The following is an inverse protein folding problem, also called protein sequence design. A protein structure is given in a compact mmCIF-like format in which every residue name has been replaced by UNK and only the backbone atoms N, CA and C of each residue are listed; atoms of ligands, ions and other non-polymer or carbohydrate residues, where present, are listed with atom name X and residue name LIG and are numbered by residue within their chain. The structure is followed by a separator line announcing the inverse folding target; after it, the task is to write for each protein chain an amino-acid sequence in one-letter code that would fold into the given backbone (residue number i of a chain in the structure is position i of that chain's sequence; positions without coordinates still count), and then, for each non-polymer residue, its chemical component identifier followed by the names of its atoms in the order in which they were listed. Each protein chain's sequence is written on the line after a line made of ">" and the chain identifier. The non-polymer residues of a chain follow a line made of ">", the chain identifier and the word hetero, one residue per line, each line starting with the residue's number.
data_IF_564478416527
#
_entry.id   IF_564478416527
#
_cell.length_a   1.000
_cell.length_b   1.000
_cell.length_c   1.000
_cell.angle_alpha   90.00
_cell.angle_beta   90.00
_cell.angle_gamma   90.00
#
_symmetry.space_group_name_H-M   'P 1'
#
loop_
_entity.id
_entity.type
_entity.pdbx_description
1 polymer ?
#
# COMPACT_ATOMS: atom_id res chain seq x y z
N UNK A 1 39.43 -22.03 -10.52
CA UNK A 1 38.54 -22.00 -9.16
C UNK A 1 38.25 -20.88 -9.60
N UNK A 2 36.68 -21.04 -9.72
CA UNK A 2 35.68 -20.24 -9.33
C UNK A 2 34.42 -21.01 -8.61
N UNK A 3 34.10 -21.09 -7.29
CA UNK A 3 33.65 -21.52 -6.50
C UNK A 3 33.68 -20.34 -5.42
N UNK A 4 33.14 -19.42 -5.70
CA UNK A 4 32.81 -18.83 -4.14
C UNK A 4 31.07 -18.92 -4.30
N UNK A 5 30.60 -20.17 -3.88
CA UNK A 5 28.99 -20.52 -3.86
C UNK A 5 28.47 -19.23 -2.89
N UNK A 6 27.53 -18.27 -3.48
CA UNK A 6 26.88 -17.16 -2.82
C UNK A 6 25.87 -18.19 -2.27
N UNK A 7 26.01 -18.50 -0.78
CA UNK A 7 24.84 -18.70 -0.19
C UNK A 7 23.64 -18.44 -0.67
N UNK A 8 22.20 -19.13 -0.09
CA UNK A 8 20.72 -18.91 -0.58
C UNK A 8 20.48 -17.94 -0.24
N UNK A 9 20.92 -17.31 1.12
CA UNK A 9 20.76 -16.13 2.00
C UNK A 9 21.52 -14.86 0.93
N UNK A 10 22.28 -14.78 0.38
CA UNK A 10 23.18 -13.89 0.11
C UNK A 10 22.49 -13.46 -1.77
N UNK A 11 22.07 -14.63 -1.82
CA UNK A 11 21.15 -14.40 -3.53
C UNK A 11 20.23 -13.35 -3.04
N UNK A 12 18.91 -13.54 -2.19
CA UNK A 12 17.86 -13.33 -1.49
C UNK A 12 18.10 -11.84 -1.45
N UNK A 13 19.20 -11.60 -0.44
CA UNK A 13 19.64 -10.38 -0.22
C UNK A 13 20.01 -9.48 -1.21
N UNK A 14 20.74 -9.94 -2.42
CA UNK A 14 20.60 -8.65 -3.39
C UNK A 14 19.73 -8.89 -4.40
N UNK A 15 18.99 -9.40 -4.34
CA UNK A 15 17.43 -9.49 -4.73
C UNK A 15 16.66 -8.81 -4.53
N UNK A 16 16.75 -8.69 -2.68
CA UNK A 16 15.66 -7.42 -2.16
C UNK A 16 16.32 -6.42 -2.04
N UNK A 17 17.47 -6.17 -2.27
CA UNK A 17 18.27 -4.47 -2.69
C UNK A 17 17.72 -4.06 -4.16
N UNK A 18 18.51 -4.98 -4.94
CA UNK A 18 18.07 -4.68 -6.30
C UNK A 18 16.73 -4.26 -6.67
N UNK A 19 15.56 -4.87 -5.83
CA UNK A 19 14.03 -4.75 -6.16
C UNK A 19 13.54 -3.59 -5.74
N UNK A 20 14.21 -3.22 -4.00
CA UNK A 20 13.77 -1.64 -3.83
C UNK A 20 14.69 -0.67 -4.59
N UNK A 21 15.49 -0.85 -4.92
CA UNK A 21 16.16 0.54 -6.38
C UNK A 21 15.05 0.24 -6.78
N UNK A 22 15.01 -0.40 -7.63
CA UNK A 22 14.06 -0.57 -8.78
C UNK A 22 12.21 -0.18 -8.72
N UNK A 23 12.25 -0.11 -7.66
CA UNK A 23 10.92 0.12 -6.90
C UNK A 23 10.56 2.07 -6.87
N UNK A 24 12.00 2.34 -6.57
CA UNK A 24 12.02 3.29 -5.91
C UNK A 24 12.24 4.60 -7.47
N UNK A 25 12.64 4.06 -8.18
CA UNK A 25 13.06 4.63 -9.70
C UNK A 25 12.00 4.28 -10.33
N UNK A 26 11.10 3.54 -10.13
CA UNK A 26 9.70 2.84 -10.90
C UNK A 26 8.73 4.06 -10.23
N UNK A 27 8.57 4.36 -8.69
CA UNK A 27 7.52 5.01 -8.16
C UNK A 27 7.85 6.21 -8.86
N UNK A 28 9.22 6.80 -8.51
CA UNK A 28 9.79 8.04 -9.14
C UNK A 28 8.87 8.40 -10.77
N UNK A 29 9.16 7.52 -11.31
CA UNK A 29 8.85 7.89 -12.98
C UNK A 29 6.88 7.60 -12.79
N UNK A 30 6.52 6.99 -12.30
CA UNK A 30 4.95 7.21 -12.15
C UNK A 30 4.70 8.16 -11.60
N UNK A 31 5.35 9.04 -10.74
CA UNK A 31 5.06 10.36 -10.30
C UNK A 31 5.11 11.50 -11.08
N UNK A 32 6.34 11.38 -12.12
CA UNK A 32 6.91 12.10 -13.05
C UNK A 32 5.87 12.36 -14.24
N UNK A 33 5.47 11.10 -14.72
CA UNK A 33 4.59 10.20 -15.39
C UNK A 33 3.33 11.07 -15.24
N UNK A 34 2.64 11.11 -14.19
CA UNK A 34 1.31 11.94 -13.55
C UNK A 34 1.21 12.93 -13.80
N UNK A 35 2.54 13.88 -13.73
CA UNK A 35 2.73 15.06 -13.52
C UNK A 35 2.55 15.82 -12.30
N UNK A 36 3.09 14.60 -11.03
CA UNK A 36 2.53 14.67 -10.07
C UNK A 36 3.62 15.81 -9.36
N UNK A 37 3.53 16.82 -9.90
CA UNK A 37 4.77 17.91 -9.46
C UNK A 37 4.81 18.63 -7.77
N UNK A 38 5.03 19.61 -7.71
CA UNK A 38 3.92 20.51 -6.59
C UNK A 38 3.33 20.06 -6.05
N UNK A 39 1.90 19.96 -6.10
CA UNK A 39 0.81 19.16 -5.93
C UNK A 39 1.03 17.89 -5.64
N UNK A 40 0.34 17.39 -4.44
CA UNK A 40 0.24 16.33 -3.78
C UNK A 40 -0.99 15.58 -4.18
N UNK A 41 -2.07 15.88 -5.40
CA UNK A 41 -3.14 16.14 -5.44
C UNK A 41 -3.60 15.55 -6.64
N UNK A 42 -4.08 15.00 -7.74
CA UNK A 42 -4.90 15.07 -9.03
C UNK A 42 -6.37 14.39 -8.30
N UNK A 43 -7.31 14.77 -8.54
CA UNK A 43 -8.72 14.57 -7.83
C UNK A 43 -8.97 13.79 -9.20
N UNK A 44 -9.06 13.93 -10.49
CA UNK A 44 -9.80 13.42 -11.53
C UNK A 44 -8.00 12.95 -12.67
N UNK A 45 -8.30 11.38 -13.05
CA UNK A 45 -7.80 10.96 -13.74
C UNK A 45 -8.02 10.26 -15.29
N UNK A 46 -7.60 10.19 -16.33
CA UNK A 46 -8.12 9.44 -17.51
C UNK A 46 -8.01 8.01 -16.81
N UNK A 47 -9.18 7.20 -17.80
CA UNK A 47 -9.43 5.91 -17.31
C UNK A 47 -8.13 5.03 -17.49
N UNK A 48 -7.30 5.39 -18.29
CA UNK A 48 -6.07 4.11 -18.70
C UNK A 48 -5.15 4.83 -17.71
N UNK A 49 -4.94 5.88 -17.14
CA UNK A 49 -3.85 6.23 -16.88
C UNK A 49 -4.39 5.80 -15.41
N UNK A 50 -5.68 5.89 -14.91
CA UNK A 50 -5.71 5.01 -13.43
C UNK A 50 -5.88 3.82 -13.28
N UNK A 51 -5.71 2.46 -14.66
CA UNK A 51 -5.85 1.41 -15.00
C UNK A 51 -4.31 1.33 -14.56
N UNK A 52 -3.32 2.01 -14.91
CA UNK A 52 -2.03 1.54 -15.33
C UNK A 52 -1.33 1.57 -13.68
N UNK A 53 -1.94 3.04 -13.18
CA UNK A 53 -1.51 3.54 -11.91
C UNK A 53 -1.98 2.26 -10.79
N UNK A 54 -3.61 1.49 -10.99
CA UNK A 54 -3.62 0.73 -10.49
C UNK A 54 -3.20 -0.49 -10.19
N UNK A 55 -2.48 -1.39 -11.60
CA UNK A 55 -2.07 -2.32 -12.21
C UNK A 55 -0.36 -2.36 -11.07
N UNK A 56 0.12 -0.67 -11.67
CA UNK A 56 1.30 -0.59 -10.90
C UNK A 56 1.56 -0.77 -9.25
N UNK A 57 0.23 -0.33 -8.48
CA UNK A 57 0.42 -0.30 -7.16
C UNK A 57 0.03 -1.99 -5.99
N UNK A 58 -0.72 -2.60 -7.24
CA UNK A 58 -1.14 -4.10 -7.37
C UNK A 58 -0.21 -4.81 -6.84
N UNK A 59 1.23 -4.34 -7.98
CA UNK A 59 2.56 -5.20 -7.95
C UNK A 59 3.30 -4.38 -6.60
N UNK A 60 3.58 -2.97 -6.91
CA UNK A 60 4.71 -2.13 -5.62
C UNK A 60 4.62 -2.55 -4.16
N UNK A 61 3.04 -2.57 -4.02
CA UNK A 61 2.63 -1.82 -2.89
C UNK A 61 3.14 -3.62 -2.25
N UNK A 62 2.82 -5.39 -2.58
CA UNK A 62 2.79 -5.93 -2.09
C UNK A 62 4.42 -6.27 -1.72
N UNK A 63 4.92 -6.24 -3.13
CA UNK A 63 6.64 -6.17 -2.94
C UNK A 63 7.69 -5.58 -2.03
N UNK A 64 6.97 -3.99 -1.40
CA UNK A 64 7.67 -3.04 -0.81
C UNK A 64 7.28 -3.97 0.76
N UNK A 65 6.17 -4.46 1.19
CA UNK A 65 5.78 -4.88 2.51
C UNK A 65 6.65 -6.35 2.76
N UNK A 66 6.74 -6.93 1.63
CA UNK A 66 7.89 -8.35 1.90
C UNK A 66 9.40 -8.03 1.96
N UNK A 67 9.94 -6.75 1.15
CA UNK A 67 10.79 -6.25 1.33
C UNK A 67 11.09 -5.49 2.91
N UNK A 68 10.27 -4.81 3.51
CA UNK A 68 10.19 -4.20 4.31
C UNK A 68 10.17 -5.34 5.70
N UNK A 69 9.23 -6.43 5.57
CA UNK A 69 9.05 -7.55 6.12
C UNK A 69 10.30 -8.13 6.97
N UNK A 70 10.85 -8.83 5.33
CA UNK A 70 12.48 -9.33 5.11
C UNK A 70 13.69 -8.31 5.99
N UNK A 71 13.86 -7.36 5.28
CA UNK A 71 14.62 -6.14 6.95
C UNK A 71 13.99 -6.50 8.20
N UNK A 72 12.82 -6.31 8.41
CA UNK A 72 12.77 -6.70 9.75
C UNK A 72 13.02 -7.68 10.82
N UNK A 73 12.48 -8.72 9.67
CA UNK A 73 13.01 -10.17 10.11
C UNK A 73 14.34 -10.58 10.59
N UNK A 74 15.46 -10.12 9.61
CA UNK A 74 17.08 -10.06 9.57
C UNK A 74 17.02 -9.02 11.03
N UNK A 75 16.88 -8.16 11.31
CA UNK A 75 16.88 -7.15 12.60
C UNK A 75 16.13 -7.95 13.78
N UNK A 76 15.71 -8.91 13.39
CA UNK A 76 14.75 -9.48 14.87
C UNK A 76 14.22 -8.36 15.66
N UNK A 77 13.87 -8.93 16.42
CA UNK A 77 12.89 -7.95 17.79
C UNK A 77 13.30 -6.61 17.85
N UNK A 78 13.16 -5.70 18.29
CA UNK A 78 13.44 -4.71 18.97
C UNK A 78 13.85 -4.20 20.17
N UNK A 79 14.26 -4.18 21.05
CA UNK A 79 14.84 -4.63 22.45
C UNK A 79 13.85 -3.71 23.24
N UNK A 80 13.41 -4.72 24.01
CA UNK A 80 11.96 -4.31 24.91
C UNK A 80 12.38 -2.96 26.06
N UNK A 81 12.38 -1.96 25.02
CA UNK A 81 12.61 -0.38 25.86
C UNK A 81 11.56 -0.46 26.90
N UNK A 82 11.87 -0.81 28.58
CA UNK A 82 11.15 -0.45 29.56
C UNK A 82 10.03 0.21 29.17
N UNK A 83 8.86 -0.01 29.42
CA UNK A 83 7.66 1.04 29.34
C UNK A 83 7.88 1.77 30.30
N UNK A 84 8.22 2.98 30.85
CA UNK A 84 8.05 4.11 31.81
C UNK A 84 6.86 4.27 32.05
N UNK A 85 6.04 3.80 32.99
CA UNK A 85 5.03 4.17 33.26
C UNK A 85 4.33 5.52 32.91
N UNK A 86 3.17 5.13 32.91
CA UNK A 86 2.59 6.79 32.01
C UNK A 86 2.21 7.47 32.53
N UNK A 87 3.59 8.69 33.51
CA UNK A 87 3.20 9.24 34.39
C UNK A 87 2.14 10.59 33.42
N UNK A 88 0.77 10.24 34.48
CA UNK A 88 -0.19 10.92 33.97
C UNK A 88 0.21 12.50 34.11
N UNK A 89 0.98 13.38 33.44
CA UNK A 89 1.07 14.57 32.85
C UNK A 89 -1.08 14.73 32.24
N UNK A 90 -1.65 15.31 32.83
CA UNK A 90 -2.67 16.12 32.80
C UNK A 90 -1.60 17.46 31.34
N UNK A 91 -1.85 17.14 30.15
CA UNK A 91 -1.35 17.82 29.37
C UNK A 91 -2.47 19.10 29.20
N UNK A 92 -1.94 20.20 29.07
CA UNK A 92 -2.88 21.44 29.35
C UNK A 92 -3.71 21.26 27.43
N UNK A 93 -5.19 21.50 27.65
CA UNK A 93 -5.90 21.30 26.33
C UNK A 93 -5.08 21.98 24.97
N UNK A 94 -4.50 20.78 24.58
CA UNK A 94 -4.09 21.33 23.17
C UNK A 94 -4.93 21.47 22.46
N UNK A 95 -5.25 22.78 21.82
CA UNK A 95 -6.27 22.87 20.44
C UNK A 95 -6.20 22.00 19.27
N UNK A 96 -7.00 20.88 19.04
CA UNK A 96 -6.78 19.91 17.77
C UNK A 96 -5.85 20.15 16.96
N UNK A 97 -4.74 19.72 16.55
CA UNK A 97 -3.73 20.14 15.73
C UNK A 97 -4.53 20.59 14.35
N UNK A 98 -4.65 22.10 13.49
CA UNK A 98 -4.99 22.21 12.26
C UNK A 98 -4.74 20.99 11.01
N UNK A 99 -5.50 20.45 11.03
CA UNK A 99 -5.84 19.02 9.85
C UNK A 99 -4.99 19.83 8.48
N UNK A 100 -3.58 19.75 8.37
CA UNK A 100 -3.15 19.87 7.06
C UNK A 100 -3.93 19.83 5.85
N UNK A 101 -4.24 21.03 5.20
CA UNK A 101 -4.58 20.42 3.67
C UNK A 101 -4.09 19.35 2.89
N UNK A 102 -3.55 18.55 2.78
CA UNK A 102 -3.07 17.90 2.37
C UNK A 102 -2.34 16.37 3.52
N UNK A 103 -2.73 15.45 4.08
CA UNK A 103 -2.64 14.97 5.22
C UNK A 103 -1.26 14.13 4.55
N UNK A 104 0.09 13.97 5.23
CA UNK A 104 1.02 13.16 4.85
C UNK A 104 0.00 11.42 4.70
N UNK A 105 0.21 11.04 3.29
CA UNK A 105 -0.68 9.43 3.29
C UNK A 105 0.96 8.66 3.85
N UNK A 106 0.40 7.74 4.82
CA UNK A 106 1.34 6.58 5.10
C UNK A 106 0.93 5.64 4.94
N UNK A 107 2.16 4.73 4.53
CA UNK A 107 2.12 3.34 4.08
C UNK A 107 1.33 2.15 5.18
N UNK A 108 1.01 1.30 4.45
CA UNK A 108 0.48 0.42 4.65
C UNK A 108 1.34 -1.19 5.22
N UNK A 109 1.09 -1.25 6.10
CA UNK A 109 2.17 -2.21 6.56
C UNK A 109 1.45 -3.72 6.59
N UNK A 110 0.35 -3.98 7.05
CA UNK A 110 -0.27 -5.05 6.73
C UNK A 110 -1.16 -5.26 5.64
N UNK A 111 -1.57 -6.35 5.40
CA UNK A 111 -2.20 -6.70 4.24
C UNK A 111 -3.74 -6.36 4.91
N UNK A 112 -4.78 -5.93 3.64
CA UNK A 112 -6.03 -5.83 4.25
C UNK A 112 -6.65 -7.47 3.79
N UNK A 113 -6.90 -8.50 4.67
CA UNK A 113 -7.45 -9.86 4.42
C UNK A 113 -8.84 -9.44 3.46
N UNK A 114 -8.60 -10.50 2.70
CA UNK A 114 -9.59 -10.43 1.72
C UNK A 114 -11.09 -10.93 2.83
N UNK A 115 -12.20 -10.02 2.36
CA UNK A 115 -13.51 -10.17 2.84
C UNK A 115 -13.60 -9.58 4.52
N UNK A 116 -12.95 -8.83 5.00
CA UNK A 116 -13.34 -8.21 6.75
C UNK A 116 -13.71 -6.65 6.10
N UNK A 117 -14.03 -6.33 4.97
CA UNK A 117 -14.60 -5.12 4.38
C UNK A 117 -16.19 -4.82 4.65
N UNK A 118 -16.68 -5.80 5.56
CA UNK A 118 -18.21 -5.39 5.81
C UNK A 118 -17.89 -4.12 6.36
N UNK A 119 -18.34 -3.07 5.09
CA UNK A 119 -18.90 -1.67 5.69
C UNK A 119 -20.37 -1.92 5.41
N UNK A 120 -20.39 -1.84 6.62
CA UNK A 120 -22.12 -2.02 7.26
C UNK A 120 -22.50 -0.61 6.77
N UNK A 121 -23.46 -0.35 5.31
CA UNK A 121 -23.44 0.92 5.22
C UNK A 121 -24.16 1.79 5.85
N UNK A 122 -24.16 2.99 6.20
CA UNK A 122 -24.81 3.62 7.34
C UNK A 122 -25.69 3.55 7.14
N UNK A 123 -26.44 3.74 8.26
CA UNK A 123 -28.30 3.23 8.28
C UNK A 123 -28.95 4.40 7.56
N UNK A 124 -29.79 4.23 7.00
CA UNK A 124 -30.82 5.21 6.09
C UNK A 124 -31.20 6.31 6.64
N UNK A 125 -31.09 7.03 7.30
CA UNK A 125 -31.64 8.83 7.42
C UNK A 125 -32.22 8.72 6.93
N UNK A 126 -33.30 8.40 7.00
CA UNK A 126 -34.50 9.17 6.38
C UNK A 126 -34.72 10.71 6.77
N UNK A 127 -34.50 11.31 5.75
CA UNK A 127 -34.41 12.81 5.91
C UNK A 127 -36.00 13.33 5.51
N UNK A 128 -37.07 13.48 6.57
CA UNK A 128 -38.05 14.32 7.03
C UNK A 128 -37.79 15.69 6.32
N UNK A 129 -37.62 15.70 5.08
CA UNK A 129 -37.29 17.49 4.46
C UNK A 129 -38.04 17.65 3.06
N UNK A 130 -38.52 18.66 2.55
CA UNK A 130 -39.02 18.62 1.05
C UNK A 130 -38.52 17.98 0.31
N UNK A 131 -38.91 16.98 -0.38
CA UNK A 131 -37.98 16.09 -1.95
C UNK A 131 -38.14 16.47 -2.69
N UNK A 132 -36.74 17.08 -3.31
CA UNK A 132 -36.52 17.71 -4.50
C UNK A 132 -36.99 16.91 -5.97
N UNK A 133 -38.19 17.00 -6.44
CA UNK A 133 -38.82 15.69 -7.04
C UNK A 133 -38.30 15.92 -8.94
N UNK A 134 -37.18 17.31 -8.60
CA UNK A 134 -36.60 17.50 -10.10
C UNK A 134 -35.87 16.35 -10.62
N UNK A 135 -35.51 15.55 -10.06
CA UNK A 135 -34.75 14.20 -10.54
C UNK A 135 -35.39 13.22 -10.31
N UNK A 136 -36.47 13.20 -9.89
CA UNK A 136 -37.44 11.88 -10.07
C UNK A 136 -38.03 11.31 -11.10
N UNK A 137 -37.57 12.08 -11.96
CA UNK A 137 -37.62 11.58 -13.59
C UNK A 137 -37.54 10.39 -14.06
N UNK A 138 -38.19 9.14 -14.52
CA UNK A 138 -38.30 7.58 -14.22
C UNK A 138 -37.10 7.34 -15.66
N UNK A 139 -36.68 8.31 -16.30
CA UNK A 139 -35.63 7.92 -17.35
C UNK A 139 -34.68 7.50 -16.76
N UNK A 140 -34.38 6.17 -15.98
CA UNK A 140 -33.34 5.13 -16.10
C UNK A 140 -32.51 5.54 -17.09
N UNK A 141 -31.13 6.39 -16.78
CA UNK A 141 -30.31 6.80 -17.78
C UNK A 141 -29.88 5.32 -18.41
N UNK A 142 -29.34 4.72 -19.37
CA UNK A 142 -29.00 3.67 -19.59
C UNK A 142 -27.75 3.93 -20.02
N UNK A 143 -26.96 2.91 -18.66
CA UNK A 143 -25.26 3.21 -18.82
C UNK A 143 -24.96 2.22 -19.76
N UNK A 144 -25.85 1.33 -20.60
CA UNK A 144 -25.18 0.84 -21.66
C UNK A 144 -24.65 1.84 -22.57
N UNK A 145 -25.46 2.77 -22.95
CA UNK A 145 -25.56 3.94 -23.87
C UNK A 145 -24.24 4.90 -23.51
N UNK A 146 -23.79 4.87 -22.47
CA UNK A 146 -22.45 5.54 -22.22
C UNK A 146 -21.09 4.21 -22.31
N UNK A 147 -20.32 3.47 -23.28
CA UNK A 147 -19.60 2.59 -23.17
C UNK A 147 -18.69 3.56 -22.17
N UNK A 148 -17.66 2.68 -21.99
CA UNK A 148 -16.87 3.56 -20.97
C UNK A 148 -15.42 3.16 -21.45
N UNK A 149 -14.79 4.79 -21.94
CA UNK A 149 -14.26 5.08 -22.69
C UNK A 149 -12.51 5.04 -22.07
N UNK A 150 -11.63 5.02 -22.74
CA UNK A 150 -10.09 4.96 -22.21
C UNK A 150 -10.18 6.30 -21.30
N UNK A 151 -10.23 7.62 -21.87
CA UNK A 151 -9.61 9.18 -21.95
C UNK A 151 -10.99 9.62 -20.61
N UNK A 152 -11.66 8.77 -20.17
CA UNK A 152 -12.74 8.93 -19.33
C UNK A 152 -12.30 9.55 -17.93
N UNK A 153 -12.63 10.79 -17.36
CA UNK A 153 -12.11 11.31 -16.23
C UNK A 153 -12.81 10.63 -14.98
N UNK A 154 -11.77 10.06 -13.90
CA UNK A 154 -12.06 9.34 -12.98
C UNK A 154 -11.80 9.89 -11.59
N UNK A 155 -12.40 9.65 -10.68
CA UNK A 155 -11.70 10.18 -8.97
C UNK A 155 -10.32 9.20 -9.12
N UNK A 156 -9.43 9.63 -8.68
CA UNK A 156 -7.89 9.36 -8.65
C UNK A 156 -7.41 9.65 -7.26
N UNK A 157 -7.87 10.36 -6.23
CA UNK A 157 -7.84 10.66 -5.15
C UNK A 157 -6.74 9.55 -4.07
N UNK A 158 -7.62 8.61 -4.14
CA UNK A 158 -7.44 7.13 -3.46
C UNK A 158 -5.89 6.50 -3.53
N UNK A 159 -5.89 6.53 -4.97
CA UNK A 159 -4.46 5.74 -5.71
C UNK A 159 -3.70 6.61 -5.73
N UNK A 160 -3.68 8.04 -6.01
CA UNK A 160 -3.18 9.04 -6.01
C UNK A 160 -1.95 9.08 -4.35
N UNK A 161 -2.79 9.36 -3.59
CA UNK A 161 -2.60 9.02 -2.36
C UNK A 161 -1.86 7.53 -1.61
N UNK A 162 -2.16 6.42 -2.23
CA UNK A 162 -1.74 5.07 -1.97
C UNK A 162 -0.37 5.24 -2.58
N UNK A 163 0.05 5.87 -3.77
CA UNK A 163 1.46 6.08 -4.54
C UNK A 163 2.66 6.71 -4.15
N UNK A 164 1.96 8.36 -3.20
CA UNK A 164 2.70 9.13 -2.20
C UNK A 164 2.78 8.09 -1.10
N UNK A 165 1.84 7.36 -0.39
CA UNK A 165 1.90 6.76 0.58
C UNK A 165 3.74 5.78 0.32
N UNK A 166 3.68 5.33 -0.45
CA UNK A 166 4.77 4.22 -1.21
C UNK A 166 5.97 4.78 -1.26
N UNK A 167 5.84 5.90 -1.79
CA UNK A 167 7.16 7.13 -1.74
C UNK A 167 7.16 7.51 -0.55
N UNK A 168 6.57 7.89 0.23
CA UNK A 168 7.55 8.23 1.79
C UNK A 168 7.65 6.85 2.91
N UNK A 169 7.52 5.90 2.31
CA UNK A 169 7.89 4.43 2.74
C UNK A 169 9.25 4.18 2.10
N UNK A 170 9.34 4.69 1.03
CA UNK A 170 10.82 4.45 0.31
C UNK A 170 11.61 5.73 0.91
N UNK A 171 11.42 6.86 0.85
CA UNK A 171 12.10 7.72 1.50
C UNK A 171 12.51 7.23 2.87
N UNK A 172 11.66 7.08 3.82
CA UNK A 172 11.99 6.46 4.73
C UNK A 172 11.40 5.69 5.75
N UNK A 173 12.48 4.60 4.86
CA UNK A 173 12.67 3.11 4.98
C UNK A 173 12.72 2.53 6.40
N UNK A 174 13.95 3.08 7.22
CA UNK A 174 13.99 2.91 8.51
C UNK A 174 12.97 2.85 9.53
N UNK A 175 12.39 3.89 9.76
CA UNK A 175 10.95 4.04 10.79
C UNK A 175 9.54 2.70 10.02
N UNK A 176 9.73 2.65 8.73
CA UNK A 176 8.68 1.20 8.64
C UNK A 176 9.29 0.03 8.52
N UNK A 177 10.43 -0.20 8.84
CA UNK A 177 10.83 -1.33 9.38
C UNK A 177 11.26 -1.64 10.68
N UNK A 178 11.62 -0.44 11.45
CA UNK A 178 11.02 -0.30 13.30
C UNK A 178 9.30 -0.77 13.39
N UNK A 179 8.32 -0.01 12.55
CA UNK A 179 7.09 -0.35 13.16
C UNK A 179 6.77 -1.67 12.36
N UNK A 180 7.50 -2.30 11.72
CA UNK A 180 7.15 -3.98 11.03
C UNK A 180 7.97 -4.59 12.39
N UNK A 181 9.27 -4.37 12.40
CA UNK A 181 10.13 -5.56 14.02
C UNK A 181 9.00 -5.30 15.14
N UNK A 182 7.94 -3.83 15.41
CA UNK A 182 6.99 -4.10 16.42
C UNK A 182 5.98 -5.17 15.80
N UNK A 183 5.43 -4.78 14.69
CA UNK A 183 4.32 -5.65 14.48
C UNK A 183 4.52 -7.24 14.74
N UNK A 184 5.18 -7.26 14.05
CA UNK A 184 6.16 -8.91 14.55
C UNK A 184 6.31 -9.60 15.57
N UNK A 185 6.97 -8.69 16.95
CA UNK A 185 6.78 -8.56 18.10
C UNK A 185 5.74 -8.91 18.64
N UNK A 186 4.27 -8.28 17.90
CA UNK A 186 3.31 -8.87 18.74
C UNK A 186 2.12 -9.60 17.82
N UNK A 187 3.39 -10.84 17.28
CA UNK A 187 2.13 -11.84 17.13
C UNK A 187 1.00 -11.80 16.03
N UNK A 188 1.17 -10.45 14.88
CA UNK A 188 0.14 -10.24 14.18
C UNK A 188 0.36 -10.70 12.89
N UNK A 189 -0.66 -11.84 11.93
CA UNK A 189 -0.18 -12.01 10.85
C UNK A 189 -0.35 -10.76 9.52
N UNK A 190 1.06 -10.02 9.30
CA UNK A 190 0.89 -9.05 8.50
C UNK A 190 0.97 -8.90 6.92
N UNK A 191 1.28 -10.30 6.30
CA UNK A 191 1.39 -10.75 5.00
C UNK A 191 0.63 -12.06 5.10
N UNK A 192 -0.62 -12.08 4.06
CA UNK A 192 -1.08 -13.14 3.59
C UNK A 192 -0.43 -14.21 3.18
N UNK A 193 -0.64 -15.28 3.04
CA UNK A 193 0.42 -16.48 2.53
C UNK A 193 -0.01 -16.83 1.00
N UNK A 194 -1.24 -16.14 0.59
CA UNK A 194 -1.64 -16.05 -0.91
C UNK A 194 -0.73 -15.43 -1.83
N UNK A 195 0.17 -16.00 -2.83
CA UNK A 195 0.70 -14.90 -3.55
C UNK A 195 -0.05 -14.54 -4.17
N UNK A 196 0.38 -12.69 -4.47
CA UNK A 196 -0.56 -11.71 -4.85
C UNK A 196 -1.04 -12.02 -6.01
N UNK A 197 -1.89 -11.65 -6.67
CA UNK A 197 -2.39 -11.85 -8.43
C UNK A 197 -1.88 -11.31 -9.10
N UNK A 198 -1.10 -9.93 -8.34
CA UNK A 198 -0.09 -9.14 -9.47
C UNK A 198 1.38 -9.59 -9.88
N UNK A 199 1.73 -10.73 -9.58
CA UNK A 199 2.97 -11.30 -9.06
C UNK A 199 2.56 -12.70 -10.63
N UNK A 200 1.50 -13.00 -10.57
CA UNK A 200 0.92 -14.10 -11.51
C UNK A 200 0.55 -13.69 -13.17
N UNK A 201 -0.01 -12.21 -13.28
CA UNK A 201 -0.33 -11.45 -14.41
C UNK A 201 0.54 -10.47 -14.81
N UNK A 202 0.89 -11.09 -16.04
CA UNK A 202 1.72 -10.17 -16.93
C UNK A 202 1.35 -8.78 -17.15
N UNK A 203 2.90 -7.97 -17.04
CA UNK A 203 3.91 -8.17 -18.18
C UNK A 203 5.05 -8.24 -16.83
N UNK A 204 5.31 -9.28 -16.19
CA UNK A 204 6.20 -9.68 -15.33
C UNK A 204 6.58 -11.10 -16.49
N UNK A 205 7.91 -10.96 -16.78
CA UNK A 205 8.98 -11.94 -17.05
C UNK A 205 9.01 -12.92 -16.09
N UNK A 206 9.32 -14.13 -17.17
CA UNK A 206 9.45 -15.68 -15.82
C UNK A 206 10.65 -15.61 -14.81
N UNK A 207 11.61 -14.88 -15.13
CA UNK A 207 12.43 -14.50 -14.09
C UNK A 207 12.17 -13.99 -13.05
N UNK A 208 11.61 -12.42 -13.19
CA UNK A 208 10.96 -12.05 -12.16
C UNK A 208 10.09 -12.41 -11.60
N UNK A 209 9.10 -13.11 -12.33
CA UNK A 209 7.85 -13.69 -11.31
C UNK A 209 8.76 -15.08 -10.40
N UNK A 210 9.63 -15.61 -10.57
CA UNK A 210 10.97 -16.69 -10.04
C UNK A 210 11.10 -16.01 -8.75
N UNK A 211 11.97 -14.59 -9.03
CA UNK A 211 12.65 -14.22 -8.23
C UNK A 211 11.58 -13.55 -7.18
N UNK A 212 10.55 -12.88 -7.25
CA UNK A 212 9.02 -12.02 -6.66
C UNK A 212 8.47 -13.30 -5.57
N UNK A 213 8.39 -14.53 -6.34
CA UNK A 213 8.16 -15.82 -5.62
C UNK A 213 9.16 -16.64 -4.65
N UNK A 214 10.19 -15.99 -4.56
CA UNK A 214 11.11 -16.61 -3.76
C UNK A 214 11.32 -15.83 -2.81
N UNK A 215 10.59 -14.18 -2.98
CA UNK A 215 10.36 -13.53 -1.92
C UNK A 215 9.61 -13.02 -1.55
N UNK A 216 8.48 -13.37 -1.73
CA UNK A 216 7.42 -14.04 -0.97
C UNK A 216 7.40 -15.16 -0.12
N UNK A 217 7.87 -16.36 -0.25
CA UNK A 217 8.06 -17.33 0.06
C UNK A 217 9.22 -17.01 1.28
N UNK A 218 10.12 -16.75 1.18
CA UNK A 218 10.93 -15.98 2.56
C UNK A 218 10.12 -15.09 3.37
N UNK A 219 9.40 -13.97 2.94
CA UNK A 219 8.59 -13.56 3.55
C UNK A 219 7.50 -13.91 4.40
N UNK A 220 6.99 -15.34 3.63
CA UNK A 220 5.69 -16.11 4.72
C UNK A 220 6.84 -16.76 5.46
N UNK A 221 7.96 -17.42 5.35
CA UNK A 221 8.85 -18.15 6.27
C UNK A 221 9.01 -17.33 7.50
N UNK A 222 9.53 -16.26 7.55
CA UNK A 222 9.31 -14.93 8.61
C UNK A 222 8.16 -14.23 9.64
N UNK A 223 7.06 -14.49 8.89
CA UNK A 223 5.63 -14.23 9.56
C UNK A 223 5.27 -15.16 10.37
N UNK A 224 4.90 -14.59 11.71
CA UNK A 224 4.42 -14.99 12.39
C UNK A 224 3.25 -16.10 12.47
N UNK A 225 3.04 -17.58 12.58
CA UNK A 225 1.80 -18.03 12.65
C UNK A 225 1.05 -17.75 13.52
N UNK A 226 -0.05 -17.30 13.46
CA UNK A 226 -1.62 -17.40 14.52
C UNK A 226 -2.25 -18.75 13.29
N UNK A 227 -1.97 -19.20 13.46
CA UNK A 227 -3.00 -21.05 13.47
C UNK A 227 -4.73 -20.21 14.45
#
# INVERSE_FOLDING_TARGET
>A
MLSCMTTPADLLFHAARFSLERLDWLASDMRRALGLGRLPCLPFLARWQLRQLTRFLAHAEPLLRRLILLMAADLGAPATRPQTDPITRAAPGKAAPKRALFPTPHFRLCEALPGKTLRTPPPKRFRTGPRIRLLDAETQVDLAEYPAEPDDLLPATRQVRRLLALEDALENLPRYVEAMRRLLARTRPVIARALPPAFKRLPVTQAEQATLTELHEAAVRENPDTS
#
